data_IF_607877740197
#
_entry.id   IF_607877740197
#
_cell.length_a   1.000
_cell.length_b   1.000
_cell.length_c   1.000
_cell.angle_alpha   90.00
_cell.angle_beta   90.00
_cell.angle_gamma   90.00
#
_symmetry.space_group_name_H-M   'P 1'
#
loop_
_entity.id
_entity.type
_entity.pdbx_description
1 polymer ?
#
# COMPACT_ATOMS: atom_id res chain seq x y z
N UNK A 1 -14.04 -4.53 -7.84
CA UNK A 1 -12.07 -4.63 -7.95
C UNK A 1 -11.62 -3.26 -7.32
N UNK A 2 -10.95 -3.48 -6.46
CA UNK A 2 -10.48 -2.68 -6.22
C UNK A 2 -8.34 -2.22 -6.37
N UNK A 3 -8.21 -3.56 -6.49
CA UNK A 3 -6.62 -3.42 -6.74
C UNK A 3 -6.32 -4.74 -7.66
N UNK A 4 -5.31 -4.98 -8.12
CA UNK A 4 -4.52 -6.20 -9.22
C UNK A 4 -3.19 -5.89 -9.01
N UNK A 5 -2.56 -6.77 -8.92
CA UNK A 5 -1.02 -6.86 -9.13
C UNK A 5 -0.50 -8.12 -9.74
N UNK A 6 0.50 -7.54 -10.50
CA UNK A 6 1.34 -8.66 -11.11
C UNK A 6 1.94 -9.49 -9.87
N UNK A 7 2.15 -10.63 -9.76
CA UNK A 7 2.85 -11.04 -8.89
C UNK A 7 3.26 -12.66 -9.40
N UNK A 8 4.71 -12.79 -9.55
CA UNK A 8 5.15 -14.06 -9.99
C UNK A 8 4.39 -13.96 -11.94
N UNK A 9 4.28 -15.28 -12.28
CA UNK A 9 3.59 -15.26 -13.40
C UNK A 9 1.85 -15.37 -13.15
N UNK A 10 1.31 -14.51 -12.30
CA UNK A 10 -0.10 -14.70 -12.13
C UNK A 10 -0.32 -13.48 -11.99
N UNK A 11 -1.75 -12.98 -12.33
CA UNK A 11 -2.73 -11.75 -11.66
C UNK A 11 -3.32 -12.24 -10.35
N UNK A 12 -3.20 -11.32 -9.83
CA UNK A 12 -3.87 -11.33 -8.04
C UNK A 12 -5.07 -10.12 -8.36
N UNK A 13 -6.03 -10.59 -7.93
CA UNK A 13 -7.22 -8.88 -7.69
C UNK A 13 -7.97 -9.16 -6.10
N UNK A 14 -8.11 -8.14 -5.82
CA UNK A 14 -8.74 -8.18 -4.41
C UNK A 14 -10.09 -6.78 -4.74
N UNK A 15 -10.94 -7.15 -3.80
CA UNK A 15 -12.11 -6.09 -3.90
C UNK A 15 -12.99 -6.32 -2.77
N UNK A 16 -13.54 -5.27 -2.22
CA UNK A 16 -14.92 -5.50 -1.55
C UNK A 16 -15.79 -6.32 -1.38
N UNK A 17 -16.22 -7.03 0.40
CA UNK A 17 -16.96 -7.89 0.52
C UNK A 17 -16.02 -9.45 0.44
N UNK A 18 -14.70 -9.52 0.47
CA UNK A 18 -13.63 -10.76 0.87
C UNK A 18 -13.62 -11.06 -0.74
N UNK A 19 -13.24 -10.38 -1.70
CA UNK A 19 -13.15 -10.96 -2.65
C UNK A 19 -12.03 -10.89 -2.91
N UNK A 20 -11.44 -12.55 -3.07
CA UNK A 20 -9.78 -12.57 -3.80
C UNK A 20 -10.19 -13.56 -5.00
N UNK A 21 -9.45 -13.13 -5.96
CA UNK A 21 -9.20 -13.71 -6.83
C UNK A 21 -7.80 -14.15 -7.76
N UNK A 22 -7.52 -14.97 -8.63
CA UNK A 22 -6.28 -15.32 -9.20
C UNK A 22 -6.43 -15.71 -11.03
N UNK A 23 -5.36 -15.17 -11.80
CA UNK A 23 -5.49 -15.56 -12.93
C UNK A 23 -4.33 -15.78 -13.09
N UNK A 24 -3.88 -17.16 -14.09
CA UNK A 24 -2.83 -17.18 -14.71
C UNK A 24 -2.43 -16.48 -15.79
N UNK A 25 -1.25 -16.13 -15.60
CA UNK A 25 -0.76 -15.62 -16.98
C UNK A 25 -0.85 -16.72 -17.99
N UNK A 26 -0.41 -17.81 -18.34
CA UNK A 26 -0.29 -18.78 -18.92
C UNK A 26 -1.12 -20.22 -19.23
N UNK A 27 -2.37 -19.17 -18.71
CA UNK A 27 -3.60 -20.23 -18.47
C UNK A 27 -4.73 -19.83 -19.86
N UNK A 28 -6.09 -20.05 -19.36
CA UNK A 28 -6.86 -19.98 -20.47
C UNK A 28 -7.93 -18.48 -19.92
N UNK A 29 -7.01 -17.74 -19.44
CA UNK A 29 -7.77 -16.30 -19.21
C UNK A 29 -8.74 -16.41 -17.73
N UNK A 30 -9.44 -17.24 -17.40
CA UNK A 30 -10.00 -17.70 -16.30
C UNK A 30 -9.24 -16.49 -14.73
N UNK A 31 -10.57 -16.54 -14.33
CA UNK A 31 -10.19 -15.88 -12.87
C UNK A 31 -10.64 -16.65 -12.11
N UNK A 32 -9.60 -17.45 -11.20
CA UNK A 32 -10.95 -18.42 -10.21
C UNK A 32 -10.49 -17.20 -8.86
N UNK A 33 -11.39 -17.97 -8.17
CA UNK A 33 -12.08 -17.40 -6.77
C UNK A 33 -11.11 -17.74 -6.04
N UNK A 34 -10.13 -17.35 -4.69
CA UNK A 34 -9.10 -18.01 -4.00
C UNK A 34 -10.37 -18.66 -2.65
N UNK A 35 -10.82 -17.69 -2.26
CA UNK A 35 -11.79 -17.41 -0.70
C UNK A 35 -13.11 -17.55 -0.83
N UNK A 36 -13.95 -18.40 -1.75
CA UNK A 36 -15.64 -18.38 -1.78
C UNK A 36 -16.12 -18.66 -0.61
N UNK A 37 -15.88 -18.85 0.56
CA UNK A 37 -16.48 -19.33 1.63
C UNK A 37 -16.62 -18.08 2.60
N UNK A 38 -15.43 -17.22 2.11
CA UNK A 38 -15.25 -15.96 2.59
C UNK A 38 -15.87 -14.61 2.32
N UNK A 39 -16.26 -14.71 1.34
CA UNK A 39 -16.70 -14.23 -0.05
C UNK A 39 -18.06 -13.70 0.93
N UNK A 40 -18.65 -12.00 0.72
CA UNK A 40 -19.85 -11.29 1.83
C UNK A 40 -21.33 -11.94 0.70
N UNK A 41 -22.34 -11.81 1.08
CA UNK A 41 -23.19 -12.42 0.56
C UNK A 41 -23.43 -11.43 -0.66
N UNK A 42 -24.31 -11.71 -1.75
CA UNK A 42 -25.27 -10.54 -2.16
C UNK A 42 -26.18 -9.72 -1.33
N UNK A 43 -26.27 -8.55 -1.61
CA UNK A 43 -27.42 -7.60 -0.37
C UNK A 43 -26.19 -7.55 0.91
N UNK A 44 -25.36 -8.28 1.41
CA UNK A 44 -24.89 -7.42 2.64
C UNK A 44 -25.19 -5.60 2.40
N UNK A 45 -25.23 -5.13 3.47
CA UNK A 45 -25.31 -3.75 2.99
C UNK A 45 -24.02 -2.78 3.28
N UNK A 46 -23.82 -1.72 2.29
CA UNK A 46 -23.11 -1.22 1.91
C UNK A 46 -21.97 -0.29 3.18
N UNK A 47 -22.44 -0.62 4.12
CA UNK A 47 -22.12 -0.43 5.53
C UNK A 47 -21.26 -1.54 5.74
N UNK A 48 -21.59 -2.46 5.74
CA UNK A 48 -20.83 -3.79 6.61
C UNK A 48 -19.73 -4.76 5.38
N UNK A 49 -19.64 -3.88 4.42
CA UNK A 49 -18.70 -4.33 3.65
C UNK A 49 -17.52 -4.35 3.79
N UNK A 50 -16.39 -5.31 4.32
CA UNK A 50 -14.89 -5.18 4.00
C UNK A 50 -14.60 -4.77 2.96
N UNK A 51 -14.11 -3.16 3.11
CA UNK A 51 -13.42 -3.01 1.76
C UNK A 51 -11.66 -3.42 2.11
N UNK A 52 -11.38 -3.97 0.81
CA UNK A 52 -10.03 -4.77 0.54
C UNK A 52 -9.15 -3.97 -0.57
N UNK A 53 -8.28 -2.41 -0.26
CA UNK A 53 -7.63 -1.84 -1.24
C UNK A 53 -6.57 -2.21 -1.64
N UNK A 54 -5.71 -3.28 -1.40
CA UNK A 54 -4.43 -3.87 -1.86
C UNK A 54 -4.28 -5.04 -1.19
N UNK A 55 -3.85 -5.62 -2.82
CA UNK A 55 -3.19 -6.97 -2.44
C UNK A 55 -1.66 -7.11 -2.83
N UNK A 56 -0.71 -7.73 -2.33
CA UNK A 56 0.15 -7.90 -2.93
C UNK A 56 1.00 -8.99 -2.09
N UNK A 57 2.67 -9.05 -2.99
CA UNK A 57 3.34 -10.24 -1.94
C UNK A 57 4.73 -11.00 -2.83
N UNK A 58 5.71 -11.44 -2.51
CA UNK A 58 6.76 -11.49 -2.91
C UNK A 58 6.26 -12.58 -4.71
N UNK A 59 5.59 -13.65 -3.87
CA UNK A 59 5.56 -14.96 -4.89
C UNK A 59 3.84 -15.39 -4.53
N UNK A 60 3.40 -16.25 -5.74
CA UNK A 60 2.23 -16.98 -5.61
C UNK A 60 1.49 -17.47 -4.84
N UNK A 61 2.49 -17.92 -4.17
CA UNK A 61 2.38 -18.91 -2.62
C UNK A 61 2.55 -17.96 -1.64
N UNK A 62 2.95 -16.64 -1.44
CA UNK A 62 2.72 -16.02 -0.37
C UNK A 62 2.49 -14.52 -0.62
N UNK A 63 0.73 -14.63 -1.06
CA UNK A 63 0.12 -13.10 -1.12
C UNK A 63 -0.69 -12.52 0.06
N UNK A 64 -0.48 -11.18 0.32
CA UNK A 64 -1.30 -10.35 1.39
C UNK A 64 -2.39 -9.45 0.80
N UNK A 65 -3.81 -9.65 1.20
CA UNK A 65 -4.33 -8.34 1.19
C UNK A 65 -4.70 -8.08 2.33
N UNK A 66 -4.99 -6.70 2.77
CA UNK A 66 -4.89 -5.92 3.47
C UNK A 66 -6.22 -5.01 3.44
N UNK A 67 -7.17 -4.40 4.60
CA UNK A 67 -8.09 -3.81 4.34
C UNK A 67 -8.66 -2.89 5.65
N UNK A 68 -9.81 -2.87 5.90
CA UNK A 68 -10.47 -2.40 7.16
C UNK A 68 -10.46 -2.61 8.04
N UNK A 69 -10.72 -2.44 9.46
CA UNK A 69 -10.35 -2.88 10.87
C UNK A 69 -9.08 -3.94 11.08
N UNK A 70 -8.11 -3.38 10.63
CA UNK A 70 -6.92 -4.46 10.92
C UNK A 70 -7.03 -5.70 10.13
N UNK A 71 -7.32 -5.87 8.87
CA UNK A 71 -7.94 -6.98 8.32
C UNK A 71 -6.69 -7.12 7.13
N UNK A 72 -6.09 -8.16 7.81
CA UNK A 72 -4.88 -8.86 6.80
C UNK A 72 -5.08 -10.52 6.60
N UNK A 73 -5.62 -10.93 5.21
CA UNK A 73 -5.47 -11.63 4.90
C UNK A 73 -4.40 -12.80 3.71
N UNK A 74 -3.67 -13.95 4.06
CA UNK A 74 -2.72 -14.41 3.60
C UNK A 74 -3.40 -15.84 2.61
N UNK A 75 -2.79 -15.57 1.23
CA UNK A 75 -2.77 -17.02 0.36
C UNK A 75 -1.53 -17.69 0.32
N UNK A 76 -1.13 -18.97 0.89
CA UNK A 76 -0.04 -20.04 0.81
C UNK A 76 0.08 -20.41 -0.54
N UNK A 77 -0.64 -20.21 -1.36
CA UNK A 77 -0.54 -21.19 -2.75
C UNK A 77 -1.90 -22.45 -2.56
N UNK A 78 -2.47 -22.32 -1.36
CA UNK A 78 -3.85 -23.48 -1.54
C UNK A 78 -4.72 -22.55 -0.55
N UNK A 79 -5.03 -22.11 0.56
CA UNK A 79 -5.73 -21.54 0.85
C UNK A 79 -5.63 -19.90 1.27
N UNK A 80 -6.41 -19.32 1.48
CA UNK A 80 -6.65 -18.15 2.71
C UNK A 80 -7.00 -18.42 3.73
N UNK A 81 -6.05 -17.35 4.55
CA UNK A 81 -6.79 -17.97 6.28
C UNK A 81 -6.42 -15.66 6.72
N UNK A 82 -7.16 -15.46 7.28
CA UNK A 82 -6.69 -14.22 8.53
C UNK A 82 -5.33 -14.20 9.25
N UNK A 83 -4.53 -13.16 9.24
CA UNK A 83 -3.41 -13.40 9.90
C UNK A 83 -4.04 -11.99 11.42
N UNK A 84 -3.31 -12.22 12.54
CA UNK A 84 -3.23 -11.40 13.61
C UNK A 84 -2.71 -10.00 13.14
N UNK A 85 -3.51 -8.79 13.69
CA UNK A 85 -2.93 -7.47 13.50
C UNK A 85 -2.97 -6.62 14.67
N UNK A 86 -2.11 -6.03 15.24
CA UNK A 86 -1.93 -5.42 16.33
C UNK A 86 -2.48 -4.36 16.24
N UNK A 87 -3.24 -4.03 15.35
CA UNK A 87 -4.05 -2.89 15.36
C UNK A 87 -5.44 -2.98 14.53
N UNK A 88 -6.15 -1.95 14.96
CA UNK A 88 -7.46 -2.00 14.05
C UNK A 88 -7.77 -0.81 13.07
N UNK A 89 -6.94 0.04 13.21
CA UNK A 89 -6.94 0.59 12.04
C UNK A 89 -7.32 0.33 10.70
N UNK A 90 -7.66 1.37 9.55
CA UNK A 90 -7.68 0.74 8.11
C UNK A 90 -6.42 0.78 7.61
N UNK A 91 -5.86 -0.45 6.94
CA UNK A 91 -5.11 -0.74 5.90
C UNK A 91 -4.88 -0.34 4.93
N UNK A 92 -4.00 0.09 4.05
CA UNK A 92 -3.88 0.77 2.68
C UNK A 92 -2.94 0.01 1.79
N UNK A 93 -1.70 0.21 2.07
CA UNK A 93 -0.80 -0.38 1.14
C UNK A 93 -0.26 -1.22 1.61
N UNK A 94 0.53 -1.94 0.55
CA UNK A 94 1.95 -3.08 0.59
C UNK A 94 2.40 -3.10 0.42
N UNK A 95 4.08 -2.77 0.59
CA UNK A 95 5.48 -2.72 -0.13
C UNK A 95 5.84 -4.24 0.26
N UNK A 96 6.52 -4.83 -0.80
CA UNK A 96 7.47 -6.45 -0.31
C UNK A 96 8.68 -5.78 -0.83
N UNK A 97 9.52 -5.97 0.25
CA UNK A 97 11.10 -6.14 0.19
C UNK A 97 11.47 -7.32 -0.03
N UNK A 98 11.13 -8.30 0.84
CA UNK A 98 11.23 -10.02 0.50
C UNK A 98 10.63 -10.89 1.27
N UNK A 99 10.38 -11.85 1.19
CA UNK A 99 9.78 -12.93 2.36
C UNK A 99 9.88 -12.60 3.50
N UNK A 100 10.59 -12.28 4.27
CA UNK A 100 10.86 -12.11 5.67
C UNK A 100 10.32 -11.28 5.84
N UNK A 101 10.20 -9.18 5.40
CA UNK A 101 9.98 -8.18 5.27
C UNK A 101 8.86 -7.77 4.27
N UNK A 102 7.69 -8.18 4.73
CA UNK A 102 6.14 -7.23 4.26
C UNK A 102 6.21 -6.15 5.14
N UNK A 103 5.60 -4.83 4.44
CA UNK A 103 5.13 -3.61 4.94
C UNK A 103 4.04 -3.51 5.18
N UNK A 104 3.39 -2.76 5.76
CA UNK A 104 1.86 -2.32 5.59
C UNK A 104 1.55 -1.29 6.32
N UNK A 105 0.88 -0.38 5.51
CA UNK A 105 0.82 0.93 6.19
C UNK A 105 -0.69 1.49 5.78
N UNK A 106 -1.34 2.37 6.84
CA UNK A 106 -2.53 3.02 6.46
C UNK A 106 -2.63 3.90 7.26
N UNK A 107 -4.05 4.12 8.16
CA UNK A 107 -4.58 5.19 8.81
C UNK A 107 -4.04 5.00 10.37
N UNK A 108 -4.17 5.95 11.13
CA UNK A 108 -3.92 6.44 12.44
C UNK A 108 -1.88 5.97 12.50
N UNK A 109 -1.35 7.10 11.73
CA UNK A 109 0.33 6.60 11.50
C UNK A 109 0.65 5.08 11.52
N UNK A 110 -0.29 4.02 10.83
CA UNK A 110 0.30 3.11 11.27
C UNK A 110 1.38 2.55 10.05
N UNK A 111 1.88 1.94 10.23
CA UNK A 111 3.08 1.31 9.64
C UNK A 111 3.51 -0.47 10.37
N UNK A 112 3.22 -0.77 9.45
CA UNK A 112 3.84 -2.23 10.48
C UNK A 112 4.85 -3.10 9.63
N UNK A 113 5.68 -4.07 10.34
CA UNK A 113 6.43 -5.03 9.43
C UNK A 113 6.33 -6.23 9.85
N UNK A 114 6.58 -7.86 9.37
CA UNK A 114 6.66 -8.76 9.20
C UNK A 114 6.22 -9.78 8.17
N UNK A 115 5.86 -10.54 8.41
CA UNK A 115 5.20 -12.06 7.52
C UNK A 115 4.26 -12.75 8.47
N UNK A 116 3.77 -13.90 7.44
CA UNK A 116 2.74 -14.79 7.48
C UNK A 116 3.62 -15.84 8.96
N UNK A 117 4.77 -16.06 9.25
CA UNK A 117 5.96 -16.80 9.78
C UNK A 117 5.71 -16.06 11.20
N UNK A 118 6.38 -15.45 11.39
CA UNK A 118 6.66 -14.69 12.39
C UNK A 118 5.49 -13.38 13.16
N UNK A 119 4.51 -13.23 12.23
CA UNK A 119 3.31 -11.98 12.44
C UNK A 119 3.82 -10.28 12.20
N UNK A 120 2.80 -9.69 12.12
CA UNK A 120 2.76 -8.09 12.24
C UNK A 120 3.33 -7.64 13.08
N UNK A 121 4.41 -6.55 13.23
CA UNK A 121 4.56 -5.60 14.32
C UNK A 121 4.40 -4.32 13.95
N UNK A 122 4.11 -3.40 14.79
CA UNK A 122 3.90 -1.39 14.80
C UNK A 122 5.85 -1.63 14.85
N UNK A 123 5.66 -0.96 13.40
CA UNK A 123 7.09 -0.50 13.55
C UNK A 123 7.57 0.77 14.63
N UNK A 124 8.40 1.00 15.21
CA UNK A 124 8.79 1.99 16.33
C UNK A 124 8.86 3.39 16.02
N UNK A 125 8.25 4.52 16.66
CA UNK A 125 7.61 5.77 16.71
C UNK A 125 6.66 6.06 15.52
N UNK A 126 5.67 5.02 15.25
CA UNK A 126 4.63 5.00 14.49
C UNK A 126 3.10 4.63 15.07
N UNK A 127 2.27 5.41 14.53
CA UNK A 127 0.75 4.51 15.42
C UNK A 127 0.27 5.60 16.20
N UNK A 128 0.64 6.59 15.91
CA UNK A 128 0.44 8.22 16.55
C UNK A 128 -0.55 8.84 16.06
N UNK A 129 -1.48 9.69 16.53
CA UNK A 129 -1.84 10.38 16.05
C UNK A 129 -3.28 10.50 14.57
N UNK A 130 -2.85 11.05 13.60
CA UNK A 130 -4.47 10.98 12.94
C UNK A 130 -3.68 10.88 11.06
N UNK A 131 -2.63 10.80 10.95
CA UNK A 131 -1.56 10.93 9.81
C UNK A 131 -2.32 9.45 8.88
N UNK A 132 -2.50 9.84 8.04
CA UNK A 132 -3.38 8.97 7.16
C UNK A 132 -1.83 8.46 5.99
N UNK A 133 -1.21 6.83 5.66
CA UNK A 133 -0.17 6.56 4.67
C UNK A 133 -1.13 6.22 3.94
N UNK A 134 -1.33 6.75 2.75
CA UNK A 134 -1.79 6.04 1.29
C UNK A 134 -0.56 5.18 0.33
N UNK A 135 0.21 5.41 0.30
CA UNK A 135 1.42 4.73 -0.36
C UNK A 135 2.64 4.63 0.13
N UNK A 136 3.31 3.57 -0.54
CA UNK A 136 4.68 3.81 0.10
C UNK A 136 5.87 2.73 -0.47
N UNK A 137 6.75 3.07 -0.51
CA UNK A 137 7.80 2.50 -1.23
C UNK A 137 9.42 2.60 -1.00
N UNK A 138 10.07 1.99 -1.23
CA UNK A 138 11.69 1.38 -0.86
C UNK A 138 12.53 2.32 -2.22
N UNK A 139 13.56 3.11 -1.67
CA UNK A 139 13.91 3.64 -2.36
C UNK A 139 16.00 3.56 -1.88
N UNK A 140 16.66 3.14 -2.01
CA UNK A 140 18.07 2.82 -2.03
C UNK A 140 18.20 3.02 -0.36
N UNK A 141 17.38 1.98 0.28
CA UNK A 141 17.04 1.30 1.49
C UNK A 141 16.76 1.79 2.39
N UNK A 142 15.51 3.34 1.62
CA UNK A 142 14.94 3.65 2.98
C UNK A 142 13.82 3.74 2.24
N UNK A 143 12.71 3.80 2.79
CA UNK A 143 10.79 3.30 2.68
C UNK A 143 10.34 5.22 2.90
N UNK A 144 9.48 5.26 1.81
CA UNK A 144 9.08 6.38 1.34
C UNK A 144 7.91 6.07 1.49
N UNK A 145 7.34 7.21 2.32
CA UNK A 145 5.56 7.30 2.31
C UNK A 145 4.90 8.43 2.02
N UNK A 146 3.65 8.67 1.33
CA UNK A 146 2.66 9.56 1.14
C UNK A 146 1.95 9.35 1.91
N UNK A 147 1.45 10.78 3.06
CA UNK A 147 0.30 10.82 3.28
C UNK A 147 -0.45 11.87 2.83
N UNK A 148 -1.90 11.42 2.87
CA UNK A 148 -2.66 12.62 2.54
C UNK A 148 -3.91 12.67 3.57
N UNK A 149 -4.55 13.27 4.10
CA UNK A 149 -5.27 13.58 4.96
C UNK A 149 -4.81 13.63 6.52
N UNK A 150 -5.18 13.97 7.27
CA UNK A 150 -4.72 13.70 8.86
C UNK A 150 -3.72 14.89 9.24
N UNK A 151 -3.19 14.56 10.23
CA UNK A 151 -1.78 15.48 10.49
C UNK A 151 -1.09 14.73 11.18
N UNK A 152 0.42 14.43 11.19
CA UNK A 152 1.12 15.45 10.11
C UNK A 152 0.82 14.86 8.72
N UNK A 153 0.26 15.82 7.29
CA UNK A 153 0.44 15.01 5.90
C UNK A 153 1.65 15.47 5.26
N UNK A 154 2.01 14.71 4.11
CA UNK A 154 2.64 15.10 3.61
C UNK A 154 4.19 14.01 2.89
N UNK A 155 5.26 14.19 2.00
CA UNK A 155 6.15 13.08 2.29
C UNK A 155 6.75 12.82 3.58
N UNK A 156 6.80 11.35 3.98
CA UNK A 156 7.69 11.09 4.77
C UNK A 156 8.77 10.00 4.46
N UNK A 157 10.35 9.93 4.86
CA UNK A 157 10.65 8.62 5.05
C UNK A 157 10.51 8.19 6.64
N UNK A 158 10.97 6.60 6.37
CA UNK A 158 11.38 5.92 7.73
C UNK A 158 12.65 5.04 7.49
N UNK A 159 13.49 4.95 8.50
CA UNK A 159 14.68 4.43 8.34
C UNK A 159 15.08 4.17 10.23
N UNK A 160 15.59 3.02 10.11
CA UNK A 160 16.07 2.62 11.45
C UNK A 160 15.26 2.82 12.92
N UNK A 161 13.90 2.79 12.99
CA UNK A 161 13.06 2.74 13.66
C UNK A 161 12.40 4.06 13.76
N UNK A 162 13.16 5.24 13.14
CA UNK A 162 12.57 6.88 12.99
C UNK A 162 11.60 7.49 11.51
N UNK A 163 10.95 7.77 11.96
CA UNK A 163 9.67 8.63 10.22
C UNK A 163 10.21 10.33 10.83
N UNK A 164 10.24 10.56 9.83
CA UNK A 164 10.75 11.92 9.35
C UNK A 164 10.18 12.35 8.03
N UNK A 165 10.02 13.45 7.88
CA UNK A 165 9.22 14.47 7.17
C UNK A 165 10.38 14.79 5.82
N UNK A 166 9.64 15.07 4.23
CA UNK A 166 10.93 15.33 3.67
C UNK A 166 10.25 16.58 2.72
N UNK A 167 11.52 17.05 2.72
CA UNK A 167 11.23 18.80 2.55
C UNK A 167 11.78 18.45 1.17
N UNK A 168 11.05 18.73 -0.44
CA UNK A 168 11.55 18.74 -1.48
C UNK A 168 12.37 19.91 -2.35
N UNK A 169 12.18 20.95 -1.08
CA UNK A 169 12.99 22.36 -1.60
C UNK A 169 12.35 23.08 -2.57
N UNK A 170 11.30 22.29 -3.04
CA UNK A 170 9.91 22.80 -4.02
C UNK A 170 9.31 24.20 -3.86
N UNK A 171 8.73 24.87 -4.26
CA UNK A 171 8.26 26.24 -3.97
C UNK A 171 6.83 26.20 -5.11
N UNK A 172 5.48 25.99 -4.65
CA UNK A 172 4.91 25.43 -3.08
C UNK A 172 5.40 24.03 -3.09
N UNK A 173 5.51 24.13 -1.79
CA UNK A 173 6.16 22.25 -1.17
C UNK A 173 4.89 21.46 -1.80
N UNK A 174 5.13 20.10 -2.02
CA UNK A 174 3.88 19.18 -2.37
C UNK A 174 3.33 19.16 -1.50
N UNK A 175 1.95 19.58 -1.71
CA UNK A 175 0.75 19.50 -1.03
C UNK A 175 -0.38 18.29 -1.33
N UNK A 176 -0.33 17.24 -0.58
CA UNK A 176 -1.36 16.30 -0.26
C UNK A 176 -0.58 14.99 -1.14
N UNK A 177 -0.05 14.23 -0.64
CA UNK A 177 0.20 13.77 -1.82
C UNK A 177 -0.01 12.35 -1.77
N UNK A 178 -0.74 11.76 -2.50
CA UNK A 178 -1.77 10.67 -2.66
C UNK A 178 -1.00 9.22 -3.10
N UNK A 179 -0.03 9.62 -3.46
CA UNK A 179 1.04 8.60 -4.25
C UNK A 179 2.50 8.91 -3.97
N UNK A 180 3.36 7.40 -3.95
CA UNK A 180 4.78 7.77 -4.10
C UNK A 180 5.46 5.94 -4.46
N UNK A 181 5.82 6.35 -5.61
CA UNK A 181 6.68 5.11 -5.77
C UNK A 181 8.09 5.48 -6.43
N UNK A 182 8.83 4.23 -6.50
CA UNK A 182 10.18 4.36 -7.26
C UNK A 182 10.77 3.65 -8.59
N UNK A 183 11.22 3.79 -9.70
CA UNK A 183 11.66 2.97 -10.55
C UNK A 183 12.63 3.52 -11.57
N UNK A 184 13.83 2.31 -11.63
CA UNK A 184 15.45 2.72 -11.94
C UNK A 184 15.65 3.88 -11.54
N UNK A 185 15.80 3.73 -10.66
CA UNK A 185 16.50 4.64 -9.33
C UNK A 185 15.86 6.76 -9.71
N UNK A 186 14.97 6.24 -9.80
CA UNK A 186 13.96 7.80 -9.92
C UNK A 186 12.66 7.34 -8.60
N UNK A 187 12.40 8.00 -7.90
CA UNK A 187 11.66 8.44 -7.37
C UNK A 187 10.34 9.34 -7.67
N UNK A 188 8.99 9.36 -7.45
CA UNK A 188 7.99 9.83 -8.12
C UNK A 188 6.91 10.13 -6.66
N UNK A 189 6.42 10.98 -6.40
CA UNK A 189 5.77 11.71 -5.73
C UNK A 189 4.66 12.10 -6.22
N UNK A 190 3.22 12.15 -5.89
CA UNK A 190 2.03 12.67 -6.73
C UNK A 190 0.74 13.10 -6.24
N UNK A 191 0.13 14.24 -5.99
CA UNK A 191 -1.02 14.78 -5.20
C UNK A 191 -2.21 15.09 -6.38
N UNK A 192 -3.49 15.42 -6.22
CA UNK A 192 -4.18 15.48 -7.34
C UNK A 192 -4.19 16.22 -8.08
N UNK A 193 -2.79 17.33 -7.90
CA UNK A 193 -2.88 18.08 -9.25
C UNK A 193 -0.97 18.54 -9.31
N UNK A 194 -0.38 17.79 -8.46
CA UNK A 194 0.97 17.98 -8.35
C UNK A 194 2.05 16.47 -8.67
N UNK A 195 2.55 16.74 -9.64
CA UNK A 195 4.03 15.76 -9.84
C UNK A 195 5.30 16.01 -9.66
N UNK A 196 5.89 15.31 -8.55
CA UNK A 196 7.15 15.81 -8.50
C UNK A 196 8.09 13.96 -8.71
N UNK A 197 8.98 14.51 -8.80
CA UNK A 197 10.55 13.25 -9.01
C UNK A 197 11.66 13.90 -8.42
N UNK A 198 12.26 12.26 -7.89
CA UNK A 198 13.81 13.01 -7.26
C UNK A 198 14.77 12.03 -7.69
N UNK A 199 15.66 12.49 -8.53
CA UNK A 199 16.98 11.76 -9.07
C UNK A 199 17.79 11.57 -8.68
N UNK A 200 17.83 11.36 -7.37
CA UNK A 200 18.75 10.78 -6.45
C UNK A 200 19.75 12.11 -6.17
N UNK A 201 19.37 13.50 -6.28
CA UNK A 201 20.14 14.40 -6.00
C UNK A 201 19.04 15.57 -5.56
N UNK A 202 17.99 16.09 -6.56
CA UNK A 202 17.27 17.17 -6.94
C UNK A 202 15.87 16.85 -6.90
N UNK A 203 14.65 17.33 -6.11
CA UNK A 203 13.44 16.95 -6.74
C UNK A 203 13.14 18.62 -7.80
N UNK A 204 12.67 18.07 -8.75
CA UNK A 204 11.98 18.81 -9.94
C UNK A 204 10.49 18.78 -9.86
N UNK A 205 10.14 19.09 -10.44
CA UNK A 205 8.22 19.32 -10.53
C UNK A 205 7.92 19.48 -11.97
N UNK A 206 6.77 18.31 -12.17
CA UNK A 206 6.78 18.11 -13.60
C UNK A 206 5.35 18.73 -14.54
N UNK A 207 5.50 19.99 -14.88
CA UNK A 207 4.33 20.93 -15.51
C UNK A 207 3.50 19.56 -16.35
N UNK A 208 2.01 19.67 -15.81
CA UNK A 208 1.26 18.69 -16.52
C UNK A 208 0.43 19.65 -17.79
N UNK A 209 0.61 19.46 -19.17
CA UNK A 209 -0.18 20.42 -19.82
C UNK A 209 -1.62 20.70 -19.65
N UNK A 210 -2.39 19.93 -19.25
CA UNK A 210 -4.08 19.88 -18.81
C UNK A 210 -4.05 20.68 -17.84
N UNK A 211 -3.07 21.34 -16.87
CA UNK A 211 -3.21 22.38 -15.88
C UNK A 211 -2.48 23.55 -15.88
N UNK A 212 -3.09 24.38 -15.39
CA UNK A 212 -1.56 25.61 -14.56
C UNK A 212 -0.49 25.32 -13.85
N UNK A 213 0.49 25.78 -14.03
CA UNK A 213 2.02 25.28 -13.72
C UNK A 213 1.85 25.66 -12.04
N UNK A 214 2.40 24.91 -11.45
CA UNK A 214 2.14 25.44 -9.69
C UNK A 214 3.63 25.97 -9.81
N UNK A 215 4.08 27.10 -9.49
CA UNK A 215 5.07 27.85 -8.80
C UNK A 215 4.87 28.66 -7.45
#
# INVERSE_FOLDING_TARGET
MQDIQEIGDSLFACGDGLQFYRRNRYGDGTWHCLAPDLRQRPGTPASAYCIMPRINGPHERAVYAVGQHGSIYFWNGETVRKLDCPVRSTLIDIHVESDDAIWICGGDGTLLKGNHRTGFRLCPGTGLGTTLFQRMTMYDGTLYLAASGGDPFGLFTYRDGRIAPVRTGLQPEIADPHFVDSAHGVLWAMSIKDIVRFDGHAWERIDFPGHPPIR
#
